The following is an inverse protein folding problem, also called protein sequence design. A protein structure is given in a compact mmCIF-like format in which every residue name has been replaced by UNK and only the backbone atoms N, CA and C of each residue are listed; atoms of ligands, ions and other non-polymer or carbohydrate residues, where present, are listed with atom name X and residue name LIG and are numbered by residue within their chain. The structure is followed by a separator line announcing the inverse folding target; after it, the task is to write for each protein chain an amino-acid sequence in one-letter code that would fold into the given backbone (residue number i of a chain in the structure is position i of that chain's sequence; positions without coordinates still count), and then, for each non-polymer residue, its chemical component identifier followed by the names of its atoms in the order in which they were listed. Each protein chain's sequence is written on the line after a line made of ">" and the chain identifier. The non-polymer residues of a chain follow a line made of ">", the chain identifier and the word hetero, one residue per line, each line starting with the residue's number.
data_IF_470845456213
#
_entry.id   IF_470845456213
#
_cell.length_a   1.000
_cell.length_b   1.000
_cell.length_c   1.000
_cell.angle_alpha   90.00
_cell.angle_beta   90.00
_cell.angle_gamma   90.00
#
_symmetry.space_group_name_H-M   'P 1'
#
loop_
_entity.id
_entity.type
_entity.pdbx_description
1 polymer ?
#
# COMPACT_ATOMS: atom_id res chain seq x y z
N UNK A 1 -5.02 -15.04 -10.47
CA UNK A 1 -4.69 -13.82 -10.55
C UNK A 1 -5.07 -13.13 -9.40
N UNK A 2 -4.36 -13.23 -8.18
CA UNK A 2 -4.31 -12.06 -6.82
C UNK A 2 -3.71 -11.12 -6.56
N UNK A 3 -2.86 -10.44 -7.94
CA UNK A 3 -1.95 -9.79 -7.79
C UNK A 3 -2.41 -8.50 -6.75
N UNK A 4 -3.86 -7.76 -7.10
CA UNK A 4 -4.18 -6.95 -6.74
C UNK A 4 -4.16 -7.01 -4.62
N UNK A 5 -4.77 -8.02 -4.70
CA UNK A 5 -5.20 -8.61 -2.87
C UNK A 5 -3.42 -8.80 -2.23
N UNK A 6 -2.84 -8.76 -3.20
CA UNK A 6 -1.39 -9.22 -2.92
C UNK A 6 -0.63 -7.63 -2.41
N UNK A 7 -0.67 -7.30 -3.52
CA UNK A 7 -0.18 -5.69 -3.43
C UNK A 7 -0.77 -4.80 -2.50
N UNK A 8 -2.18 -5.04 -2.35
CA UNK A 8 -2.77 -4.34 -1.09
C UNK A 8 -1.91 -4.99 0.98
N UNK A 9 -1.73 -6.05 0.76
CA UNK A 9 -1.01 -6.37 1.60
C UNK A 9 0.37 -6.00 1.69
N UNK A 10 1.11 -5.81 0.30
CA UNK A 10 2.41 -5.47 0.26
C UNK A 10 2.37 -4.45 1.49
N UNK A 11 1.64 -3.20 0.03
CA UNK A 11 1.34 -1.50 0.33
C UNK A 11 0.86 -1.55 2.45
N UNK A 12 0.44 -2.11 2.56
CA UNK A 12 -0.14 -1.93 4.31
C UNK A 12 1.14 -2.29 5.22
N UNK A 13 1.89 -3.65 4.54
CA UNK A 13 2.69 -3.96 5.47
C UNK A 13 3.79 -2.59 5.57
N UNK A 14 4.42 -2.12 4.41
CA UNK A 14 5.41 -1.35 4.08
C UNK A 14 4.83 0.45 5.10
N UNK A 15 3.37 0.57 5.09
CA UNK A 15 2.59 1.85 5.61
C UNK A 15 3.40 1.51 7.08
N UNK A 16 3.13 -0.20 7.81
CA UNK A 16 3.48 -0.75 9.32
C UNK A 16 4.97 -0.11 9.73
N UNK A 17 6.10 -0.48 8.41
CA UNK A 17 7.32 0.00 9.06
C UNK A 17 7.90 1.44 8.95
N UNK A 18 6.79 2.38 7.91
CA UNK A 18 6.74 3.60 7.89
C UNK A 18 6.70 3.82 9.19
N UNK A 19 5.27 3.93 10.09
CA UNK A 19 5.29 3.93 11.43
C UNK A 19 6.17 3.86 12.53
N UNK A 20 6.54 2.42 12.33
CA UNK A 20 7.53 2.03 13.18
C UNK A 20 8.93 2.94 13.31
N UNK A 21 9.40 2.84 12.04
CA UNK A 21 10.46 3.59 11.58
C UNK A 21 10.75 5.25 12.40
N UNK A 22 9.14 6.03 11.87
CA UNK A 22 8.61 7.04 12.29
C UNK A 22 9.14 7.05 13.64
N UNK A 23 8.46 6.71 14.73
CA UNK A 23 8.33 6.77 15.99
C UNK A 23 9.85 6.41 16.78
N UNK A 24 10.74 5.53 15.98
CA UNK A 24 12.03 5.19 16.40
C UNK A 24 13.14 6.53 16.50
N UNK A 25 12.83 7.04 15.28
CA UNK A 25 13.40 8.33 15.26
C UNK A 25 13.07 9.53 15.84
N UNK A 26 11.62 9.74 15.85
CA UNK A 26 11.14 10.36 17.01
C UNK A 26 11.33 10.36 18.14
N UNK A 27 11.73 9.19 18.77
CA UNK A 27 12.08 8.46 20.19
C UNK A 27 13.71 9.23 20.03
N UNK A 28 14.38 8.87 19.49
CA UNK A 28 15.79 8.96 19.23
C UNK A 28 16.17 10.38 19.32
N UNK A 29 15.52 10.93 18.74
CA UNK A 29 16.13 12.67 18.77
C UNK A 29 14.69 13.55 19.78
N UNK A 30 14.02 12.99 20.83
CA UNK A 30 12.87 13.49 22.05
C UNK A 30 14.37 14.07 22.89
N UNK A 31 13.66 15.44 23.04
CA UNK A 31 14.19 15.99 24.09
C UNK A 31 13.76 15.72 25.21
N UNK A 32 14.40 15.37 26.73
CA UNK A 32 13.77 15.51 27.91
C UNK A 32 13.01 16.56 27.82
N UNK A 33 12.00 16.40 28.49
CA UNK A 33 10.88 17.31 28.85
C UNK A 33 11.73 18.27 30.38
N UNK A 34 11.90 19.60 30.17
CA UNK A 34 12.49 20.32 31.14
C UNK A 34 11.20 20.58 32.02
N UNK A 35 10.79 19.87 33.22
CA UNK A 35 10.15 19.94 34.32
C UNK A 35 10.18 22.08 34.68
N UNK A 36 9.63 22.97 34.77
CA UNK A 36 9.58 24.19 35.61
C UNK A 36 10.22 23.89 37.09
N UNK A 37 11.67 24.21 37.43
CA UNK A 37 12.15 23.86 38.72
C UNK A 37 13.61 22.82 38.56
N UNK A 38 13.92 22.31 37.71
CA UNK A 38 14.87 21.60 37.51
C UNK A 38 15.86 21.98 36.45
N UNK A 39 16.68 23.22 36.97
CA UNK A 39 17.83 23.40 36.52
C UNK A 39 19.17 22.96 36.37
N UNK A 40 19.31 21.23 35.62
CA UNK A 40 20.18 20.96 35.22
C UNK A 40 21.29 21.26 34.18
N UNK A 41 21.65 22.42 34.37
CA UNK A 41 22.78 22.99 33.71
C UNK A 41 23.50 22.07 32.98
N UNK A 42 23.17 21.16 31.80
CA UNK A 42 23.73 20.05 31.17
C UNK A 42 23.77 19.64 30.33
N UNK A 43 22.29 19.65 29.45
CA UNK A 43 21.90 19.55 27.71
C UNK A 43 21.84 20.48 27.07
N UNK A 44 22.71 21.11 26.94
CA UNK A 44 22.19 22.20 25.41
C UNK A 44 23.21 20.82 24.43
N UNK A 45 21.99 20.36 23.70
CA UNK A 45 21.93 19.75 22.69
C UNK A 45 21.89 20.90 21.31
N UNK A 46 22.53 20.45 20.33
CA UNK A 46 23.08 21.48 19.43
C UNK A 46 21.53 22.02 18.79
N UNK A 47 21.11 22.99 18.32
CA UNK A 47 19.95 23.69 17.53
C UNK A 47 19.77 23.40 16.34
N UNK A 48 20.98 22.25 15.84
CA UNK A 48 20.46 21.88 14.06
C UNK A 48 20.08 20.51 14.37
N UNK A 49 20.10 19.74 15.90
CA UNK A 49 19.18 18.60 16.02
C UNK A 49 17.74 18.51 16.10
N UNK A 50 17.03 19.93 16.43
CA UNK A 50 15.79 19.92 16.24
C UNK A 50 15.27 19.86 15.07
N UNK A 51 15.94 21.00 13.98
CA UNK A 51 15.72 21.01 12.63
C UNK A 51 15.75 19.46 11.82
N UNK A 52 16.79 18.89 12.13
CA UNK A 52 17.08 17.31 11.30
C UNK A 52 15.29 16.28 11.85
N UNK A 53 15.22 16.87 13.14
CA UNK A 53 14.02 15.87 13.35
C UNK A 53 12.68 16.12 12.77
N UNK A 54 12.18 17.81 12.48
CA UNK A 54 11.39 18.23 11.86
C UNK A 54 11.34 17.83 10.56
N UNK A 55 12.11 17.75 9.72
CA UNK A 55 12.40 17.39 8.58
C UNK A 55 12.02 15.79 8.62
N UNK A 56 13.10 14.51 8.97
CA UNK A 56 12.41 13.44 8.90
C UNK A 56 11.19 13.52 9.83
N UNK A 57 10.41 14.01 10.69
CA UNK A 57 8.93 14.05 10.80
C UNK A 57 8.05 14.23 9.68
N UNK A 58 8.08 15.27 8.45
CA UNK A 58 8.03 15.61 7.91
C UNK A 58 7.52 14.40 5.84
N UNK A 59 8.94 14.73 6.21
CA UNK A 59 9.37 13.27 5.49
C UNK A 59 8.49 11.88 5.74
N UNK A 60 8.52 11.49 6.85
CA UNK A 60 7.38 10.03 7.05
C UNK A 60 6.04 10.56 7.38
N UNK A 61 5.40 11.76 7.93
CA UNK A 61 3.85 11.93 7.21
C UNK A 61 4.22 11.96 5.94
N UNK A 62 4.52 12.58 4.97
CA UNK A 62 4.49 12.34 3.30
C UNK A 62 4.73 10.99 2.98
N UNK A 63 5.40 10.00 3.39
CA UNK A 63 5.14 8.71 2.87
C UNK A 63 4.03 8.12 3.88
N UNK A 64 3.55 8.47 4.53
CA UNK A 64 2.46 7.77 5.25
C UNK A 64 0.96 7.96 4.73
N UNK A 65 1.14 9.40 4.49
CA UNK A 65 -0.11 9.69 3.79
C UNK A 65 0.34 9.04 1.76
N UNK A 66 1.14 9.13 1.53
CA UNK A 66 1.04 8.71 0.27
C UNK A 66 0.78 7.05 0.20
N UNK A 67 1.15 6.51 1.24
CA UNK A 67 0.72 5.31 1.15
C UNK A 67 -0.86 4.84 1.66
N UNK A 68 -1.28 5.92 2.67
CA UNK A 68 -3.03 6.02 2.52
C UNK A 68 -3.21 5.95 1.61
N UNK A 69 -3.07 6.72 0.38
CA UNK A 69 -3.66 7.24 -0.66
C UNK A 69 -3.86 5.88 -1.75
N UNK A 70 -2.63 5.60 -1.86
CA UNK A 70 -1.78 4.54 -2.53
C UNK A 70 -2.95 3.15 -2.05
N UNK A 71 -2.97 2.76 -1.04
CA UNK A 71 -4.28 1.83 -0.36
C UNK A 71 -5.88 2.33 -0.74
N UNK A 72 -6.01 3.26 -0.43
CA UNK A 72 -7.25 4.03 -1.08
C UNK A 72 -7.43 3.31 -2.89
N UNK A 73 -7.03 3.89 -3.31
CA UNK A 73 -6.55 3.84 -5.00
C UNK A 73 -6.74 2.15 -5.69
N UNK A 74 -5.79 1.74 -4.29
CA UNK A 74 -5.79 0.15 -4.86
C UNK A 74 -7.10 -0.90 -3.97
N UNK A 75 -8.06 -0.29 -3.33
CA UNK A 75 -9.37 -0.80 -3.05
C UNK A 75 -10.22 -0.33 -4.02
N UNK A 76 -10.07 1.21 -3.92
CA UNK A 76 -11.31 1.23 -5.35
C UNK A 76 -11.07 0.46 -6.94
N UNK A 77 -9.70 0.05 -6.83
CA UNK A 77 -9.30 -0.40 -8.13
C UNK A 77 -9.25 -1.99 -8.27
N UNK A 78 -9.89 -2.75 -6.42
CA UNK A 78 -10.34 -4.04 -6.59
C UNK A 78 -11.97 -3.84 -7.74
N UNK A 79 -11.20 -5.42 -8.38
CA UNK A 79 -12.35 -6.01 -8.74
C UNK A 79 -13.57 -6.50 -7.93
N UNK A 80 -14.99 -5.40 -8.09
CA UNK A 80 -16.07 -5.39 -7.41
C UNK A 80 -16.52 -7.15 -7.70
N UNK A 81 -16.98 -7.70 -6.90
CA UNK A 81 -18.02 -8.85 -7.00
C UNK A 81 -18.04 -9.31 -8.12
N UNK A 82 -18.92 -8.52 -8.80
CA UNK A 82 -20.17 -8.15 -9.93
C UNK A 82 -18.86 -8.65 -11.10
N UNK A 83 -17.89 -8.10 -11.11
CA UNK A 83 -16.63 -8.41 -12.67
C UNK A 83 -16.52 -9.52 -12.81
N UNK A 84 -16.62 -10.12 -11.32
CA UNK A 84 -15.62 -12.01 -11.19
C UNK A 84 -17.26 -12.95 -12.09
N UNK A 85 -18.19 -12.17 -11.82
CA UNK A 85 -19.23 -13.46 -11.96
C UNK A 85 -19.22 -12.62 -13.79
N UNK A 86 -19.74 -11.80 -14.35
CA UNK A 86 -19.60 -10.91 -15.43
C UNK A 86 -18.21 -11.81 -16.06
N UNK A 87 -17.21 -11.75 -15.96
CA UNK A 87 -15.88 -11.96 -16.69
C UNK A 87 -15.84 -13.66 -16.81
N UNK A 88 -16.14 -14.20 -15.70
CA UNK A 88 -16.49 -15.47 -15.47
C UNK A 88 -17.31 -16.05 -17.01
N UNK A 89 -18.98 -15.82 -16.71
CA UNK A 89 -19.73 -15.88 -18.06
C UNK A 89 -19.31 -15.46 -19.60
N UNK A 90 -18.35 -14.49 -19.27
CA UNK A 90 -17.64 -13.68 -20.66
C UNK A 90 -16.84 -14.91 -21.35
N UNK A 91 -15.77 -15.68 -19.99
CA UNK A 91 -14.84 -16.52 -20.41
C UNK A 91 -15.49 -17.84 -20.64
N UNK A 92 -16.73 -18.12 -20.22
CA UNK A 92 -17.47 -19.34 -20.32
C UNK A 92 -18.30 -19.55 -21.58
N UNK A 93 -18.67 -18.23 -22.34
CA UNK A 93 -19.29 -17.72 -23.29
C UNK A 93 -18.20 -18.11 -24.12
N UNK A 94 -17.17 -17.64 -24.10
CA UNK A 94 -15.78 -17.73 -25.74
C UNK A 94 -15.10 -19.50 -25.45
N UNK A 95 -15.14 -20.01 -24.30
CA UNK A 95 -14.64 -21.52 -24.29
C UNK A 95 -16.21 -22.09 -25.01
N UNK A 96 -17.50 -21.89 -25.14
CA UNK A 96 -18.48 -22.58 -25.50
C UNK A 96 -18.27 -22.08 -27.18
N UNK A 97 -18.28 -21.06 -27.52
CA UNK A 97 -17.72 -20.32 -28.90
C UNK A 97 -16.62 -20.83 -29.48
N UNK A 98 -15.58 -21.33 -28.96
CA UNK A 98 -14.55 -21.98 -29.34
C UNK A 98 -14.67 -23.62 -29.59
N UNK A 99 -15.73 -23.94 -28.79
CA UNK A 99 -15.82 -25.61 -28.77
C UNK A 99 -17.29 -25.93 -29.81
N UNK A 100 -17.49 -24.52 -30.28
CA UNK A 100 -18.66 -24.64 -31.49
C UNK A 100 -18.05 -23.97 -32.38
N UNK A 101 -16.59 -23.39 -32.83
CA UNK A 101 -16.33 -23.21 -34.01
C UNK A 101 -15.54 -24.26 -34.08
N UNK A 102 -14.58 -25.21 -33.54
CA UNK A 102 -13.88 -26.51 -33.45
C UNK A 102 -14.77 -27.90 -33.95
N UNK A 103 -16.31 -27.28 -33.49
CA UNK A 103 -16.92 -28.44 -33.86
C UNK A 103 -17.35 -28.04 -35.64
N UNK A 104 -17.24 -27.27 -35.58
CA UNK A 104 -17.86 -26.86 -37.19
C UNK A 104 -16.96 -27.43 -38.18
N UNK A 105 -15.55 -26.56 -37.75
CA UNK A 105 -14.62 -26.93 -38.36
C UNK A 105 -14.06 -28.58 -38.89
N UNK A 106 -14.65 -29.82 -37.45
CA UNK A 106 -14.46 -31.33 -37.63
C UNK A 106 -15.79 -31.27 -38.99
N UNK A 107 -16.91 -30.98 -38.65
CA UNK A 107 -18.47 -31.27 -39.94
C UNK A 107 -17.42 -31.01 -41.34
N UNK A 108 -17.03 -29.59 -41.26
CA UNK A 108 -16.17 -29.61 -42.89
C UNK A 108 -15.54 -30.43 -42.83
N UNK A 109 -14.79 -30.74 -42.30
CA UNK A 109 -13.84 -31.89 -42.35
C UNK A 109 -13.87 -33.05 -43.08
N UNK A 110 -15.24 -33.55 -42.60
CA UNK A 110 -16.02 -34.73 -43.07
C UNK A 110 -17.10 -34.90 -44.11
N UNK A 111 -16.95 -33.84 -44.71
CA UNK A 111 -17.55 -33.77 -46.00
C UNK A 111 -17.13 -33.67 -47.07
#
# INVERSE_FOLDING_TARGET
>A
MADRLTQLQDTINQQADHFCNSIGILQQYSTPSKFPGFDRSGSQTPQQQQQEVSDYAHLFATLIARCAKDIDVLIESLPNEDSSTDLQVWWQALGDWNKTTKKQENDWKKL
#
